data_IF_117328779904
#
_entry.id   IF_117328779904
#
_cell.length_a   1.000
_cell.length_b   1.000
_cell.length_c   1.000
_cell.angle_alpha   90.00
_cell.angle_beta   90.00
_cell.angle_gamma   90.00
#
_symmetry.space_group_name_H-M   'P 1'
#
loop_
_entity.id
_entity.type
_entity.pdbx_description
1 polymer ?
#
# COMPACT_ATOMS: atom_id res chain seq x y z
N UNK A 1 12.42 -11.62 -39.25
CA UNK A 1 13.70 -12.13 -39.99
C UNK A 1 15.13 -11.03 -39.74
N UNK A 2 15.63 -10.96 -40.31
CA UNK A 2 16.77 -10.05 -40.16
C UNK A 2 16.12 -8.68 -41.36
N UNK A 3 16.62 -7.74 -40.28
CA UNK A 3 16.42 -5.96 -41.10
C UNK A 3 17.09 -6.27 -42.12
N UNK A 4 16.09 -5.67 -43.75
CA UNK A 4 16.46 -5.55 -44.96
C UNK A 4 17.65 -4.11 -45.01
N UNK A 5 18.69 -4.25 -45.61
CA UNK A 5 19.12 -3.19 -45.91
C UNK A 5 19.04 -2.57 -47.25
N UNK A 6 18.24 -1.48 -47.45
CA UNK A 6 18.86 -0.71 -49.07
C UNK A 6 20.13 -0.23 -49.51
N UNK A 7 20.45 -1.51 -50.40
CA UNK A 7 21.62 -1.14 -51.12
C UNK A 7 21.59 0.13 -52.65
N UNK A 8 22.48 1.51 -51.95
CA UNK A 8 22.71 2.47 -52.79
C UNK A 8 23.37 2.33 -53.95
N UNK A 9 24.30 1.46 -54.18
CA UNK A 9 25.37 1.64 -54.84
C UNK A 9 26.65 2.42 -54.83
N UNK A 10 27.30 2.61 -55.76
CA UNK A 10 28.27 3.71 -55.62
C UNK A 10 28.07 5.29 -55.93
N UNK A 11 28.29 5.97 -55.42
CA UNK A 11 27.84 7.26 -55.38
C UNK A 11 28.70 7.94 -56.53
N UNK A 12 28.38 8.39 -57.44
CA UNK A 12 27.08 9.34 -57.50
C UNK A 12 26.18 8.74 -58.21
N UNK A 13 26.45 7.52 -59.01
CA UNK A 13 25.40 7.11 -59.77
C UNK A 13 24.93 5.92 -59.24
N UNK A 14 24.79 5.60 -58.41
CA UNK A 14 24.17 4.38 -57.84
C UNK A 14 24.34 3.23 -58.38
N UNK A 15 25.70 2.87 -59.20
CA UNK A 15 25.70 1.91 -59.76
C UNK A 15 25.94 0.61 -58.66
N UNK A 16 25.15 -0.79 -59.21
CA UNK A 16 25.10 -1.78 -58.25
C UNK A 16 24.97 -2.01 -57.28
N UNK A 17 23.90 -0.71 -57.25
CA UNK A 17 22.73 -0.93 -55.76
C UNK A 17 21.42 -1.31 -56.43
N UNK A 18 20.07 -1.45 -55.22
CA UNK A 18 19.16 -1.88 -55.58
C UNK A 18 18.22 -1.77 -56.46
N UNK A 19 17.49 -1.42 -57.77
CA UNK A 19 16.47 -0.73 -58.22
C UNK A 19 15.33 -0.72 -57.22
N UNK A 20 14.18 0.71 -57.85
CA UNK A 20 13.24 0.75 -57.26
C UNK A 20 12.53 -0.11 -56.44
N UNK A 21 12.31 -1.40 -57.39
CA UNK A 21 11.19 -2.37 -56.72
C UNK A 21 11.97 -3.32 -55.84
N UNK A 22 12.98 -4.01 -55.95
CA UNK A 22 13.69 -4.41 -54.60
C UNK A 22 14.10 -3.48 -53.89
N UNK A 23 14.37 -2.56 -53.80
CA UNK A 23 14.13 -1.46 -52.39
C UNK A 23 13.14 -1.49 -52.00
N UNK A 24 12.12 -1.14 -52.74
CA UNK A 24 10.74 -1.15 -52.10
C UNK A 24 10.17 -2.38 -51.28
N UNK A 25 10.44 -3.64 -52.29
CA UNK A 25 10.66 -4.70 -51.71
C UNK A 25 11.37 -5.27 -49.95
N UNK A 26 12.23 -4.51 -49.78
CA UNK A 26 13.18 -4.71 -48.82
C UNK A 26 12.62 -2.90 -47.55
N UNK A 27 11.71 -2.61 -47.88
CA UNK A 27 11.55 -1.55 -46.98
C UNK A 27 10.00 -2.22 -46.39
N UNK A 28 9.01 -2.73 -47.57
CA UNK A 28 8.15 -3.20 -47.03
C UNK A 28 8.28 -4.29 -46.22
N UNK A 29 9.47 -5.03 -46.67
CA UNK A 29 9.39 -6.74 -45.46
C UNK A 29 9.67 -6.27 -43.94
N UNK A 30 10.81 -4.75 -43.91
CA UNK A 30 11.00 -4.73 -42.60
C UNK A 30 10.06 -3.89 -42.09
N UNK A 31 8.59 -2.99 -42.74
CA UNK A 31 7.05 -2.62 -42.26
C UNK A 31 6.74 -3.96 -41.53
N UNK A 32 6.51 -5.05 -42.52
CA UNK A 32 5.68 -5.85 -42.25
C UNK A 32 6.49 -6.91 -41.00
N UNK A 33 7.52 -7.17 -40.90
CA UNK A 33 7.94 -7.42 -39.46
C UNK A 33 7.81 -7.09 -38.70
N UNK A 34 7.79 -5.53 -38.18
CA UNK A 34 7.44 -5.08 -37.03
C UNK A 34 6.30 -5.05 -36.75
N UNK A 35 5.10 -5.01 -37.55
CA UNK A 35 3.67 -4.74 -37.74
C UNK A 35 2.75 -6.12 -37.08
N UNK A 36 3.98 -6.96 -37.28
CA UNK A 36 3.40 -8.68 -37.10
C UNK A 36 4.31 -8.99 -35.88
N UNK A 37 5.27 -8.44 -35.23
CA UNK A 37 6.12 -8.40 -34.30
C UNK A 37 5.36 -7.86 -32.89
N UNK A 38 4.79 -6.35 -33.18
CA UNK A 38 4.57 -5.71 -32.38
C UNK A 38 2.56 -6.66 -31.94
N UNK A 39 2.15 -6.91 -32.79
CA UNK A 39 0.64 -7.44 -33.11
C UNK A 39 1.13 -8.91 -32.61
N UNK A 40 1.94 -9.06 -32.43
CA UNK A 40 2.40 -11.01 -32.12
C UNK A 40 0.92 -11.91 -32.96
N UNK A 41 1.76 -11.56 -33.92
CA UNK A 41 0.93 -12.43 -35.28
C UNK A 41 2.13 -13.12 -35.40
N UNK A 42 1.73 -14.21 -36.81
CA UNK A 42 3.12 -15.21 -37.30
C UNK A 42 3.55 -13.87 -38.61
N UNK A 43 4.84 -14.19 -38.59
CA UNK A 43 5.38 -13.37 -39.71
C UNK A 43 5.14 -14.06 -41.18
N UNK A 44 4.17 -12.97 -41.90
CA UNK A 44 3.46 -13.14 -42.78
C UNK A 44 3.39 -11.69 -43.49
N UNK A 45 3.41 -11.45 -44.99
CA UNK A 45 3.23 -10.68 -46.04
C UNK A 45 1.65 -9.74 -45.85
N UNK A 46 1.52 -8.50 -45.15
CA UNK A 46 0.43 -7.83 -45.22
C UNK A 46 -0.67 -8.53 -44.16
N UNK A 47 -0.19 -9.28 -42.92
CA UNK A 47 -0.94 -10.09 -41.58
C UNK A 47 -1.52 -8.92 -40.58
N UNK A 48 -0.33 -8.41 -40.20
CA UNK A 48 -1.20 -7.53 -39.55
C UNK A 48 -0.96 -6.01 -40.31
N UNK A 49 -2.24 -5.63 -40.38
CA UNK A 49 -2.66 -4.43 -41.32
C UNK A 49 -2.73 -3.07 -40.55
N UNK A 50 -2.63 -3.19 -39.14
CA UNK A 50 -2.37 -2.04 -38.48
C UNK A 50 -1.77 -2.36 -36.73
N UNK A 51 -1.32 -1.37 -36.54
CA UNK A 51 -1.02 -1.88 -35.07
C UNK A 51 -1.90 -2.09 -33.93
N UNK A 52 -1.31 -3.03 -32.71
CA UNK A 52 -2.61 -3.23 -32.00
C UNK A 52 -2.66 -2.08 -30.77
N UNK A 53 -4.33 -2.40 -30.58
CA UNK A 53 -4.36 -0.99 -29.86
C UNK A 53 -3.70 -1.42 -28.40
N UNK A 54 -3.16 -2.23 -27.62
CA UNK A 54 -1.99 -2.36 -26.71
C UNK A 54 -1.11 -3.60 -26.76
N UNK A 55 0.15 -3.38 -26.28
CA UNK A 55 1.12 -4.39 -26.77
C UNK A 55 0.93 -5.47 -25.71
N UNK A 56 0.79 -6.78 -25.95
CA UNK A 56 1.21 -7.86 -25.04
C UNK A 56 1.95 -7.68 -23.97
N UNK A 57 1.99 -8.64 -23.17
CA UNK A 57 2.79 -8.44 -21.40
C UNK A 57 4.30 -8.51 -22.31
N UNK A 58 4.27 -10.05 -23.32
CA UNK A 58 5.70 -10.86 -23.55
C UNK A 58 6.29 -10.03 -24.57
N UNK A 59 5.84 -8.79 -24.80
CA UNK A 59 6.20 -7.45 -25.53
C UNK A 59 6.32 -6.24 -24.75
N UNK A 60 6.39 -6.37 -23.53
CA UNK A 60 6.82 -5.08 -22.42
C UNK A 60 5.65 -4.40 -22.55
N UNK A 61 4.31 -4.78 -22.92
CA UNK A 61 3.23 -4.01 -22.66
C UNK A 61 2.31 -4.48 -22.05
N UNK A 62 0.82 -4.14 -21.66
CA UNK A 62 -0.07 -4.98 -20.57
C UNK A 62 -0.90 -5.50 -20.99
N UNK A 63 -1.47 -5.52 -22.19
CA UNK A 63 -2.10 -6.35 -22.75
C UNK A 63 -3.59 -6.13 -22.68
N UNK A 64 -4.31 -4.29 -22.19
CA UNK A 64 -5.02 -3.70 -22.68
C UNK A 64 -4.93 -2.25 -22.46
N UNK A 65 -6.22 -1.78 -23.10
CA UNK A 65 -6.33 -0.52 -23.75
C UNK A 65 -7.09 -0.12 -22.19
N UNK A 66 -7.90 -0.46 -21.15
CA UNK A 66 -8.29 0.10 -20.08
C UNK A 66 -7.25 0.27 -18.91
N UNK A 67 -7.65 0.93 -17.96
CA UNK A 67 -6.77 0.81 -16.63
C UNK A 67 -6.89 -0.58 -16.06
N UNK A 68 -8.41 -1.26 -16.17
CA UNK A 68 -8.50 -2.64 -15.56
C UNK A 68 -8.01 -3.59 -16.36
N UNK A 69 -8.33 -3.88 -17.76
CA UNK A 69 -7.12 -4.73 -18.65
C UNK A 69 -6.00 -4.87 -18.37
N UNK A 70 -4.84 -3.37 -17.82
CA UNK A 70 -3.84 -3.38 -17.71
C UNK A 70 -3.21 -3.83 -16.23
N UNK A 71 -4.25 -3.87 -15.82
CA UNK A 71 -3.90 -4.60 -14.49
C UNK A 71 -3.72 -5.70 -14.22
N UNK A 72 -5.34 -6.37 -14.83
CA UNK A 72 -4.91 -7.82 -15.21
C UNK A 72 -4.30 -7.99 -16.10
N UNK A 73 -3.26 -7.61 -16.93
CA UNK A 73 -2.48 -8.44 -17.73
C UNK A 73 -1.17 -8.15 -17.16
N UNK A 74 -1.11 -7.53 -15.99
CA UNK A 74 0.53 -7.49 -15.09
C UNK A 74 0.11 -8.32 -14.05
N UNK A 75 -1.47 -8.94 -13.39
CA UNK A 75 -1.50 -9.87 -12.52
C UNK A 75 -1.07 -9.30 -11.32
N UNK A 76 -1.77 -7.71 -10.92
CA UNK A 76 -1.90 -6.74 -9.95
C UNK A 76 -2.89 -7.35 -8.92
N UNK A 77 -4.00 -7.82 -9.33
CA UNK A 77 -5.25 -8.04 -8.58
C UNK A 77 -5.90 -7.05 -7.80
N UNK A 78 -6.80 -7.13 -7.04
CA UNK A 78 -7.34 -5.83 -6.37
C UNK A 78 -6.72 -4.82 -5.72
N UNK A 79 -5.99 -5.46 -4.97
CA UNK A 79 -4.94 -4.60 -4.19
C UNK A 79 -4.43 -3.18 -5.28
N UNK A 80 -4.43 -3.04 -6.38
CA UNK A 80 -3.61 -2.29 -7.30
C UNK A 80 -4.81 -1.11 -7.30
N UNK A 81 -6.08 -1.09 -7.24
CA UNK A 81 -7.01 -0.60 -6.73
C UNK A 81 -7.65 0.58 -5.60
N UNK A 82 -6.54 0.05 -4.11
CA UNK A 82 -7.69 0.14 -3.10
C UNK A 82 -6.39 1.54 -2.87
N UNK A 83 -7.32 2.71 -2.23
CA UNK A 83 -6.39 3.73 -2.04
C UNK A 83 -5.70 3.57 -0.29
N UNK A 84 -4.48 4.41 -0.02
CA UNK A 84 -4.21 4.41 1.38
C UNK A 84 -4.20 5.55 2.46
N UNK A 85 -4.70 5.14 3.60
CA UNK A 85 -5.54 6.46 4.14
C UNK A 85 -6.49 5.82 5.20
N UNK A 86 -7.00 6.78 6.01
CA UNK A 86 -7.77 6.37 7.39
C UNK A 86 -9.52 5.79 6.82
N UNK A 87 -9.48 6.47 5.83
CA UNK A 87 -11.24 5.98 5.13
C UNK A 87 -11.02 4.33 5.19
N UNK A 88 -12.39 4.18 5.45
CA UNK A 88 -13.36 2.55 5.96
C UNK A 88 -12.64 2.13 3.99
N UNK A 89 -12.24 1.11 3.84
CA UNK A 89 -11.59 0.13 3.06
C UNK A 89 -10.40 0.27 2.52
N UNK A 90 -9.63 1.58 3.12
CA UNK A 90 -8.85 2.14 2.27
C UNK A 90 -7.54 0.95 2.70
N UNK A 91 -6.20 0.98 2.71
CA UNK A 91 -5.24 -0.02 3.28
C UNK A 91 -4.37 0.94 4.20
N UNK A 92 -4.52 0.22 5.32
CA UNK A 92 -3.68 0.63 6.02
C UNK A 92 -2.21 0.95 5.98
N UNK A 93 -1.49 1.95 5.88
CA UNK A 93 0.22 1.84 5.85
C UNK A 93 1.13 1.91 7.25
N UNK A 94 2.26 1.73 7.42
CA UNK A 94 3.27 1.57 8.53
C UNK A 94 3.05 3.21 9.10
N UNK A 95 2.99 2.93 10.12
CA UNK A 95 2.38 3.94 11.53
C UNK A 95 0.88 4.50 11.60
N UNK A 96 -0.09 4.14 10.24
CA UNK A 96 -1.15 3.99 10.77
C UNK A 96 -1.38 3.81 11.72
N UNK A 97 -2.20 4.75 12.45
CA UNK A 97 -2.45 4.34 13.88
C UNK A 97 -1.75 4.01 15.00
N UNK A 98 -0.52 4.37 14.86
CA UNK A 98 0.76 3.95 15.63
C UNK A 98 1.29 2.31 15.21
N UNK A 99 0.71 1.92 14.09
CA UNK A 99 1.35 0.38 13.98
C UNK A 99 2.27 0.26 13.45
N UNK A 100 3.43 -0.65 13.74
CA UNK A 100 4.91 -1.12 12.90
C UNK A 100 5.66 0.35 12.99
N UNK A 101 5.98 1.29 13.94
CA UNK A 101 6.48 2.34 14.38
C UNK A 101 7.25 2.28 15.43
N UNK A 102 8.28 2.93 15.70
CA UNK A 102 9.28 3.44 16.98
C UNK A 102 8.90 5.27 16.84
N UNK A 103 8.91 5.84 18.07
CA UNK A 103 8.58 7.16 18.15
C UNK A 103 6.61 7.74 17.79
N UNK A 104 5.98 6.80 18.33
CA UNK A 104 4.14 7.26 17.95
C UNK A 104 4.03 8.56 18.20
N UNK A 105 3.68 9.84 17.25
CA UNK A 105 3.49 10.74 17.71
C UNK A 105 2.38 10.66 19.08
N UNK A 106 2.60 11.86 20.20
CA UNK A 106 2.18 11.81 21.53
C UNK A 106 0.88 12.04 20.88
N UNK A 107 -0.44 11.89 21.72
CA UNK A 107 -1.93 12.16 21.65
C UNK A 107 -2.32 13.52 22.66
N UNK A 108 -2.62 14.41 22.37
CA UNK A 108 -3.08 15.78 22.94
C UNK A 108 -4.07 15.54 24.14
N UNK A 109 -4.61 14.59 24.00
CA UNK A 109 -5.43 13.73 25.23
C UNK A 109 -6.02 12.28 25.33
N UNK A 110 -5.32 11.72 26.41
CA UNK A 110 -6.18 10.59 26.84
C UNK A 110 -7.78 10.02 26.57
N UNK A 111 -8.63 11.04 26.27
CA UNK A 111 -10.16 10.95 25.89
C UNK A 111 -10.41 10.68 24.13
N UNK A 112 -9.59 9.61 23.78
CA UNK A 112 -9.81 9.19 22.09
C UNK A 112 -11.02 7.97 21.65
N UNK A 113 -11.78 8.51 20.80
CA UNK A 113 -12.38 7.54 20.50
C UNK A 113 -12.29 6.62 19.40
N UNK A 114 -11.32 7.28 18.40
CA UNK A 114 -10.89 6.56 17.13
C UNK A 114 -10.03 5.18 17.62
N UNK A 115 -10.07 3.95 17.16
CA UNK A 115 -9.57 3.03 17.33
C UNK A 115 -8.15 3.05 16.76
N UNK A 116 -6.92 2.57 17.81
CA UNK A 116 -5.95 2.70 17.49
C UNK A 116 -5.10 2.51 18.80
N UNK A 117 -3.59 2.92 18.31
CA UNK A 117 -2.23 2.90 19.54
C UNK A 117 -1.89 4.67 19.35
N UNK A 118 -1.89 4.83 20.99
CA UNK A 118 -1.55 6.28 21.14
C UNK A 118 -0.35 6.47 22.01
N UNK A 119 0.33 7.47 22.16
CA UNK A 119 1.37 7.47 23.37
C UNK A 119 1.21 8.79 24.24
N UNK A 120 1.48 8.26 25.40
CA UNK A 120 0.94 10.16 26.22
C UNK A 120 2.32 10.17 26.72
N UNK A 121 2.10 11.20 27.82
CA UNK A 121 3.17 11.66 28.43
C UNK A 121 2.70 12.56 29.30
N UNK A 122 3.77 13.83 29.59
CA UNK A 122 3.06 14.79 31.18
C UNK A 122 2.70 16.22 30.31
N UNK A 123 2.30 15.91 29.28
CA UNK A 123 1.70 17.32 28.66
C UNK A 123 0.41 17.26 28.18
N UNK A 124 0.30 16.22 28.47
CA UNK A 124 -1.47 15.37 28.01
C UNK A 124 -2.57 16.16 28.82
N UNK A 125 -3.25 17.17 28.47
CA UNK A 125 -4.16 18.10 29.25
C UNK A 125 -5.41 17.65 29.52
N UNK A 126 -5.40 15.65 29.73
CA UNK A 126 -6.82 15.05 29.65
C UNK A 126 -6.77 14.15 31.07
N UNK A 127 -6.96 13.96 32.51
CA UNK A 127 -6.92 13.15 33.16
C UNK A 127 -6.30 11.89 32.70
N UNK A 128 -5.00 11.70 32.90
CA UNK A 128 -4.23 10.35 32.23
C UNK A 128 -3.80 9.48 33.52
N UNK A 129 -4.23 8.67 33.90
CA UNK A 129 -4.12 7.70 34.99
C UNK A 129 -2.33 7.41 35.45
N UNK A 130 -1.18 7.70 34.21
CA UNK A 130 -0.04 8.21 34.58
C UNK A 130 0.21 8.77 33.84
N UNK A 131 1.86 9.40 33.99
CA UNK A 131 2.07 10.26 33.51
C UNK A 131 3.33 10.08 32.33
N UNK A 132 3.59 8.62 32.00
CA UNK A 132 4.06 8.37 30.57
C UNK A 132 3.29 7.05 30.40
N UNK A 133 2.75 6.60 28.72
CA UNK A 133 2.79 5.38 28.62
C UNK A 133 2.05 4.98 27.10
N UNK A 134 1.46 4.38 27.15
CA UNK A 134 1.01 3.65 25.93
C UNK A 134 -0.88 3.30 26.12
N UNK A 135 -1.72 3.30 24.78
CA UNK A 135 -3.14 2.94 24.83
C UNK A 135 -3.47 2.81 23.88
N UNK A 136 -4.16 1.34 24.01
CA UNK A 136 -4.94 0.69 22.88
C UNK A 136 -6.34 1.04 23.51
N UNK A 137 -6.58 2.09 22.12
CA UNK A 137 -8.19 3.01 22.12
C UNK A 137 -8.75 1.71 21.27
N UNK A 138 -10.32 1.33 21.49
CA UNK A 138 -11.16 0.26 20.96
C UNK A 138 -12.54 1.47 20.78
N UNK A 139 -12.44 1.89 19.88
CA UNK A 139 -13.75 3.08 19.46
C UNK A 139 -15.07 2.35 19.22
N UNK A 140 -16.15 2.66 19.88
CA UNK A 140 -17.58 2.27 19.62
C UNK A 140 -18.05 3.32 18.48
N UNK A 141 -18.85 2.67 17.56
CA UNK A 141 -19.33 3.20 16.32
C UNK A 141 -20.32 4.44 16.42
N UNK A 142 -20.42 4.69 17.64
CA UNK A 142 -21.46 6.11 18.21
C UNK A 142 -20.92 7.15 19.21
N UNK A 143 -20.98 8.04 19.38
CA UNK A 143 -20.79 8.78 20.54
C UNK A 143 -19.48 8.95 20.56
N UNK A 144 -19.13 9.36 22.10
CA UNK A 144 -17.86 9.34 22.59
C UNK A 144 -17.37 8.23 23.54
N UNK A 145 -17.76 7.24 22.68
CA UNK A 145 -17.72 5.58 23.76
C UNK A 145 -16.83 5.15 23.02
N UNK A 146 -15.37 4.22 23.87
CA UNK A 146 -14.74 3.35 23.52
C UNK A 146 -14.11 2.43 24.90
N UNK A 147 -13.37 1.56 24.42
CA UNK A 147 -13.09 1.02 25.22
C UNK A 147 -11.58 1.37 25.39
N UNK A 148 -10.03 1.31 26.35
CA UNK A 148 -9.14 1.90 26.66
C UNK A 148 -8.49 0.67 27.38
N UNK A 149 -7.18 0.38 27.28
CA UNK A 149 -6.47 -0.30 27.69
C UNK A 149 -5.38 0.91 28.08
N UNK A 150 -4.25 1.14 29.04
CA UNK A 150 -3.46 1.78 29.42
C UNK A 150 -2.55 1.53 30.03
N UNK A 151 -1.29 0.95 28.99
CA UNK A 151 0.14 0.91 30.03
C UNK A 151 1.23 1.94 29.87
N UNK A 152 1.28 1.90 31.58
CA UNK A 152 2.55 2.68 31.36
C UNK A 152 3.77 2.55 31.93
N UNK A 153 4.85 3.64 31.64
CA UNK A 153 6.43 3.41 31.56
C UNK A 153 7.11 3.72 32.15
N UNK A 154 6.58 4.88 32.95
CA UNK A 154 7.18 6.18 34.13
C UNK A 154 5.67 6.15 34.77
N UNK A 155 5.88 6.90 35.84
CA UNK A 155 7.00 6.03 37.15
C UNK A 155 6.60 4.42 36.80
N UNK A 156 6.02 3.74 37.13
CA UNK A 156 5.51 2.54 37.22
C UNK A 156 5.06 1.63 35.85
N UNK A 157 5.20 0.67 35.83
CA UNK A 157 4.67 -0.48 35.12
C UNK A 157 3.47 -1.03 35.36
N UNK A 158 2.50 -0.33 35.34
CA UNK A 158 1.37 -0.27 35.85
C UNK A 158 0.94 -0.51 34.40
N UNK A 159 -1.15 -1.01 34.71
CA UNK A 159 -1.81 -1.29 33.74
C UNK A 159 -3.38 -0.98 34.23
N UNK A 160 -4.35 0.22 33.07
CA UNK A 160 -5.31 0.60 33.63
C UNK A 160 -6.30 0.19 32.38
N UNK A 161 -7.84 -0.13 32.63
CA UNK A 161 -8.84 0.02 32.00
C UNK A 161 -9.58 1.23 32.07
N UNK A 162 -10.05 1.10 31.19
CA UNK A 162 -11.57 2.62 30.72
C UNK A 162 -12.31 1.92 29.82
N UNK A 163 -13.63 2.04 30.28
CA UNK A 163 -14.89 1.83 29.36
C UNK A 163 -15.85 3.19 29.16
N UNK A 164 -16.54 3.37 28.41
CA UNK A 164 -17.80 4.09 28.28
C UNK A 164 -17.32 5.85 27.39
N UNK A 165 -18.22 6.77 28.11
CA UNK A 165 -17.86 7.78 27.46
C UNK A 165 -16.51 8.15 28.32
N UNK A 166 -15.84 9.17 27.11
CA UNK A 166 -14.23 9.37 27.34
C UNK A 166 -14.37 10.94 27.43
N UNK A 167 -15.82 11.60 27.98
CA UNK A 167 -15.89 12.94 28.40
C UNK A 167 -15.88 12.89 29.65
N UNK A 168 -16.08 11.15 30.44
CA UNK A 168 -16.27 10.85 31.90
C UNK A 168 -16.18 9.39 32.81
N UNK A 169 -16.09 8.57 31.87
CA UNK A 169 -15.57 7.78 32.31
C UNK A 169 -14.46 7.08 33.07
N UNK A 170 -14.21 6.87 34.51
CA UNK A 170 -13.16 6.92 34.81
C UNK A 170 -11.87 5.41 34.65
N UNK A 171 -10.23 6.10 34.58
CA UNK A 171 -9.85 4.77 34.34
C UNK A 171 -9.39 3.86 35.89
N UNK A 172 -9.54 2.33 35.59
CA UNK A 172 -9.72 1.61 36.90
C UNK A 172 -8.08 0.38 36.83
N UNK A 173 -7.40 1.11 38.01
CA UNK A 173 -6.69 -0.17 37.79
C UNK A 173 -6.24 -1.74 36.82
N UNK A 174 -5.97 -1.64 37.16
CA UNK A 174 -5.46 -3.33 36.81
C UNK A 174 -4.57 -4.01 37.98
N UNK A 175 -5.30 -4.92 38.75
CA UNK A 175 -4.20 -5.63 39.49
C UNK A 175 -3.79 -6.75 39.82
N UNK A 176 -2.44 -7.28 39.56
CA UNK A 176 -1.64 -7.87 38.99
C UNK A 176 -0.71 -8.46 40.75
N UNK A 177 0.20 -9.50 40.20
CA UNK A 177 0.82 -10.39 41.48
C UNK A 177 2.02 -9.16 41.92
N UNK A 178 2.33 -8.40 40.64
CA UNK A 178 3.36 -7.05 40.99
C UNK A 178 2.89 -5.75 41.91
N UNK A 179 1.55 -5.83 42.15
CA UNK A 179 0.97 -4.92 42.73
C UNK A 179 -0.61 -5.33 43.74
N UNK A 180 -0.28 -6.68 44.29
CA UNK A 180 -1.24 -7.40 45.18
C UNK A 180 -0.55 -8.11 45.72
N UNK A 181 -0.57 -8.38 47.39
CA UNK A 181 -0.67 -9.15 48.18
C UNK A 181 -1.86 -10.41 48.06
N UNK A 182 -1.20 -11.07 48.15
CA UNK A 182 -2.60 -12.50 48.06
C UNK A 182 -2.26 -12.92 49.69
N UNK A 183 -3.06 -12.71 50.65
CA UNK A 183 -3.19 -13.42 51.71
C UNK A 183 -4.10 -14.98 51.47
N UNK A 184 -3.47 -16.27 52.58
CA UNK A 184 -3.80 -17.34 52.44
C UNK A 184 -5.12 -17.67 52.37
N UNK A 185 -6.31 -16.80 52.82
CA UNK A 185 -7.82 -17.18 52.62
C UNK A 185 -7.91 -16.68 51.44
N UNK A 186 -6.83 -16.15 50.31
CA UNK A 186 -6.98 -15.64 49.21
C UNK A 186 -7.81 -14.69 48.44
N UNK A 187 -8.19 -13.81 49.67
CA UNK A 187 -8.04 -12.41 49.39
C UNK A 187 -7.01 -11.76 48.87
N UNK A 188 -7.32 -10.43 47.96
CA UNK A 188 -6.47 -9.76 47.55
C UNK A 188 -5.97 -8.10 48.02
N UNK A 189 -5.16 -7.67 48.34
CA UNK A 189 -4.64 -6.46 49.22
C UNK A 189 -3.92 -5.35 47.95
N UNK A 190 -4.35 -4.73 47.65
CA UNK A 190 -3.60 -3.56 46.81
C UNK A 190 -2.58 -3.37 47.82
N UNK A 191 -1.31 -3.13 47.29
CA UNK A 191 0.38 -2.37 48.15
C UNK A 191 0.35 -1.32 47.61
#
# INVERSE_FOLDING_TARGET
>A
MAKQVINLGSSPTGAGGDDRRSAWVKAKANFTELYNWLSNLSQGDDVATALPASLPVAKGGTGGTTQAAARTGLGLGSSATLNTGAAQGNVAVVGFRGLGIQGLAKASSVNVVLSGFDAYDNTVTAYSPSTYGSMLTMGYPFGDWAGQLFISCMPQSKAWIRGGSQANAPFYEIYTTGNTTRAADGTLKAI
#
